data_IF_364575758424
#
_entry.id   IF_364575758424
#
_cell.length_a   1.000
_cell.length_b   1.000
_cell.length_c   1.000
_cell.angle_alpha   90.00
_cell.angle_beta   90.00
_cell.angle_gamma   90.00
#
_symmetry.space_group_name_H-M   'P 1'
#
loop_
_entity.id
_entity.type
_entity.pdbx_description
1 polymer ?
#
# COMPACT_ATOMS: atom_id res chain seq x y z
N UNK A 1 -12.72 -15.21 -31.16
CA UNK A 1 -13.30 -13.66 -30.61
C UNK A 1 -13.48 -13.92 -29.12
N UNK A 2 -13.08 -14.52 -28.48
CA UNK A 2 -13.93 -14.54 -27.03
C UNK A 2 -12.83 -14.40 -25.82
N UNK A 3 -11.69 -14.33 -26.14
CA UNK A 3 -11.08 -14.10 -24.70
C UNK A 3 -10.22 -12.49 -24.44
N UNK A 4 -10.51 -11.64 -25.80
CA UNK A 4 -9.49 -10.47 -25.85
C UNK A 4 -10.91 -9.54 -25.05
N UNK A 5 -12.13 -9.28 -25.12
CA UNK A 5 -13.06 -8.43 -24.46
C UNK A 5 -13.11 -8.72 -22.68
N UNK A 6 -12.97 -10.24 -22.44
CA UNK A 6 -12.47 -10.59 -21.06
C UNK A 6 -11.55 -10.01 -20.73
N UNK A 7 -10.15 -10.00 -20.96
CA UNK A 7 -9.15 -9.33 -20.55
C UNK A 7 -9.66 -7.51 -20.71
N UNK A 8 -9.66 -6.84 -21.57
CA UNK A 8 -10.11 -5.63 -21.13
C UNK A 8 -11.41 -5.12 -20.59
N UNK A 9 -11.48 -5.86 -19.91
CA UNK A 9 -13.09 -5.28 -19.10
C UNK A 9 -12.16 -5.76 -17.81
N UNK A 10 -11.44 -6.89 -17.26
CA UNK A 10 -10.90 -6.42 -16.87
C UNK A 10 -9.86 -5.59 -16.21
N UNK A 11 -9.03 -5.27 -17.13
CA UNK A 11 -8.30 -4.33 -17.22
C UNK A 11 -8.96 -2.87 -16.88
N UNK A 12 -10.06 -2.53 -17.63
CA UNK A 12 -10.47 -1.51 -17.01
C UNK A 12 -11.26 -1.27 -15.59
N UNK A 13 -11.37 -2.87 -14.89
CA UNK A 13 -12.13 -2.52 -13.74
C UNK A 13 -10.62 -2.62 -12.59
N UNK A 14 -9.63 -2.54 -13.06
CA UNK A 14 -7.79 -2.53 -12.41
C UNK A 14 -8.01 -1.16 -12.45
N UNK A 15 -8.37 -0.19 -13.43
CA UNK A 15 -7.48 0.78 -13.55
C UNK A 15 -8.64 1.86 -12.61
N UNK A 16 -10.09 1.55 -12.35
CA UNK A 16 -10.92 1.79 -11.52
C UNK A 16 -10.66 1.90 -9.85
N UNK A 17 -10.38 0.17 -9.83
CA UNK A 17 -9.79 0.15 -8.57
C UNK A 17 -8.24 0.65 -7.99
N UNK A 18 -7.69 0.61 -8.82
CA UNK A 18 -5.85 1.70 -9.11
C UNK A 18 -6.28 2.76 -8.52
N UNK A 19 -7.27 3.72 -9.04
CA UNK A 19 -7.93 5.41 -8.67
C UNK A 19 -8.62 5.33 -7.43
N UNK A 20 -8.96 4.44 -7.39
CA UNK A 20 -10.55 4.48 -5.84
C UNK A 20 -9.32 4.22 -4.73
N UNK A 21 -7.96 3.15 -4.80
CA UNK A 21 -7.08 2.76 -3.70
C UNK A 21 -5.96 3.98 -3.86
N UNK A 22 -5.63 5.02 -4.52
CA UNK A 22 -4.93 6.32 -5.08
C UNK A 22 -5.73 7.18 -3.91
N UNK A 23 -6.88 7.63 -4.47
CA UNK A 23 -7.70 8.50 -3.70
C UNK A 23 -7.72 7.97 -2.25
N UNK A 24 -8.34 6.71 -1.85
CA UNK A 24 -8.08 6.28 0.11
C UNK A 24 -7.08 6.53 0.10
N UNK A 25 -5.91 6.31 -0.13
CA UNK A 25 -4.69 6.30 0.17
C UNK A 25 -4.11 7.84 0.69
N UNK A 26 -4.47 8.94 -0.16
CA UNK A 26 -4.37 10.28 -0.22
C UNK A 26 -5.33 10.60 1.09
N UNK A 27 -6.92 10.46 0.75
CA UNK A 27 -7.60 10.88 2.00
C UNK A 27 -7.00 9.84 3.47
N UNK A 28 -6.51 9.06 3.35
CA UNK A 28 -6.15 8.42 5.01
C UNK A 28 -4.27 9.22 5.45
N UNK A 29 -3.58 9.50 4.36
CA UNK A 29 -2.51 10.10 4.51
C UNK A 29 -2.58 11.63 4.98
N UNK A 30 -3.69 11.93 4.54
CA UNK A 30 -3.82 13.50 4.89
C UNK A 30 -4.98 13.65 6.10
N UNK A 31 -6.21 12.09 6.37
CA UNK A 31 -6.95 12.76 7.80
C UNK A 31 -5.92 11.83 9.03
N UNK A 32 -5.52 10.99 8.71
CA UNK A 32 -5.04 9.74 9.81
C UNK A 32 -3.39 9.85 9.64
N UNK A 33 -2.69 10.24 8.84
CA UNK A 33 -1.65 10.33 8.72
C UNK A 33 -1.02 9.36 8.29
N UNK A 34 0.25 9.38 7.67
CA UNK A 34 0.96 8.17 6.71
C UNK A 34 1.37 7.34 7.53
N UNK A 35 1.24 7.31 9.17
CA UNK A 35 2.39 6.47 10.09
C UNK A 35 0.69 5.77 10.75
N UNK A 36 -0.67 6.14 10.40
CA UNK A 36 -1.44 5.35 10.93
C UNK A 36 -1.62 3.90 10.44
N UNK A 37 -1.97 2.92 11.42
CA UNK A 37 -2.54 1.40 10.90
C UNK A 37 -3.24 0.75 9.49
N UNK A 38 -4.33 2.22 9.53
CA UNK A 38 -5.34 1.94 8.58
C UNK A 38 -4.79 2.30 7.25
N UNK A 39 -4.02 3.17 7.12
CA UNK A 39 -2.99 3.66 6.07
C UNK A 39 -2.01 2.91 5.51
N UNK A 40 -1.30 2.06 6.76
CA UNK A 40 -0.12 1.31 6.31
C UNK A 40 -1.06 0.11 5.59
N UNK A 41 -2.41 -0.22 5.96
CA UNK A 41 -2.91 -2.17 5.97
C UNK A 41 -3.62 -1.29 4.47
N UNK A 42 -4.11 -0.28 3.72
CA UNK A 42 -4.55 0.32 2.65
C UNK A 42 -3.20 0.10 1.82
N UNK A 43 -2.08 0.34 2.12
CA UNK A 43 -0.55 0.74 1.56
C UNK A 43 -0.26 -0.54 1.20
N UNK A 44 -0.59 -1.74 1.61
CA UNK A 44 0.09 -3.21 2.00
C UNK A 44 -0.99 -3.90 0.77
N UNK A 45 -2.40 -3.74 0.76
CA UNK A 45 -3.55 -3.88 0.00
C UNK A 45 -3.06 -3.93 -1.29
N UNK A 46 -2.70 -2.60 -1.57
CA UNK A 46 -2.39 -1.88 -3.04
C UNK A 46 -0.73 -2.91 -3.39
N UNK A 47 -0.26 -3.08 -2.78
CA UNK A 47 1.12 -3.74 -3.32
C UNK A 47 0.84 -5.00 -3.58
N UNK A 48 -0.09 -5.89 -2.77
CA UNK A 48 -1.15 -7.25 -3.23
C UNK A 48 -0.95 -6.87 -4.47
N UNK A 49 -2.26 -5.99 -4.51
CA UNK A 49 -3.05 -5.63 -6.45
C UNK A 49 -2.18 -5.95 -7.20
N UNK A 50 -0.91 -5.27 -7.12
CA UNK A 50 0.31 -5.16 -7.92
C UNK A 50 1.15 -6.25 -8.32
N UNK A 51 1.22 -7.23 -6.96
CA UNK A 51 1.64 -8.34 -7.32
C UNK A 51 1.02 -9.17 -8.27
N UNK A 52 -0.21 -9.27 -7.83
CA UNK A 52 -1.25 -9.83 -8.78
C UNK A 52 -1.76 -9.67 -10.33
N UNK A 53 -1.12 -8.57 -10.65
CA UNK A 53 -0.82 -7.72 -11.99
C UNK A 53 0.24 -7.45 -12.68
N UNK A 54 0.95 -8.81 -12.21
CA UNK A 54 2.46 -8.65 -12.66
C UNK A 54 3.64 -7.17 -12.42
N UNK A 55 3.32 -6.28 -11.28
CA UNK A 55 3.81 -4.83 -10.97
C UNK A 55 4.40 -5.00 -9.93
N UNK A 56 5.68 -5.91 -10.38
CA UNK A 56 6.59 -6.22 -8.99
C UNK A 56 7.27 -4.54 -8.40
N UNK A 57 7.80 -4.18 -9.14
CA UNK A 57 8.39 -3.44 -8.75
C UNK A 57 7.96 -2.43 -7.85
N UNK A 58 6.29 -2.19 -8.54
CA UNK A 58 5.62 -0.56 -7.76
C UNK A 58 4.93 -1.76 -6.77
N UNK A 59 4.63 -2.76 -6.34
CA UNK A 59 4.38 -3.63 -5.44
C UNK A 59 5.87 -3.48 -4.00
N UNK A 60 6.77 -3.45 -4.25
CA UNK A 60 7.79 -3.56 -3.39
C UNK A 60 8.12 -2.27 -3.15
N UNK A 61 8.10 -1.03 -3.77
CA UNK A 61 8.23 0.55 -3.50
C UNK A 61 7.23 0.93 -2.15
N UNK A 62 5.95 0.22 -2.89
CA UNK A 62 4.80 0.28 -1.65
C UNK A 62 5.66 -0.51 -0.47
N UNK A 63 5.68 -1.67 -0.04
CA UNK A 63 5.95 -2.50 0.64
C UNK A 63 6.71 -1.74 1.26
N UNK A 64 8.23 -1.46 0.95
CA UNK A 64 9.33 -0.72 1.65
C UNK A 64 8.87 0.76 2.30
N UNK A 65 8.26 1.55 1.66
CA UNK A 65 7.27 2.48 2.30
C UNK A 65 6.10 2.15 3.51
N UNK A 66 5.91 1.07 3.31
CA UNK A 66 5.06 0.23 4.58
C UNK A 66 5.79 0.33 5.87
N UNK A 67 6.82 -0.36 5.30
CA UNK A 67 7.88 -1.04 6.62
C UNK A 67 8.73 0.45 6.89
N UNK A 68 9.03 0.93 6.23
CA UNK A 68 9.41 2.61 6.81
C UNK A 68 8.98 3.33 7.98
N UNK A 69 7.52 3.66 7.12
CA UNK A 69 6.61 3.98 7.93
C UNK A 69 6.18 3.36 9.50
N UNK A 70 6.30 1.70 9.09
CA UNK A 70 5.68 1.04 10.50
C UNK A 70 7.19 1.11 11.40
N UNK A 71 8.24 0.90 10.70
CA UNK A 71 9.40 1.23 11.36
C UNK A 71 9.38 2.37 12.33
N UNK A 72 9.30 3.46 12.02
CA UNK A 72 9.13 5.03 12.27
C UNK A 72 8.20 5.16 13.18
N UNK A 73 6.95 4.41 13.20
CA UNK A 73 6.22 4.92 14.32
C UNK A 73 6.14 3.56 15.28
N UNK A 74 6.51 2.57 15.25
CA UNK A 74 7.04 1.25 16.26
C UNK A 74 8.24 1.66 17.21
N UNK A 75 9.32 2.63 16.39
CA UNK A 75 10.56 3.07 16.62
C UNK A 75 10.35 4.20 17.76
N UNK A 76 9.02 4.83 17.38
CA UNK A 76 8.79 6.64 18.43
C UNK A 76 8.24 5.73 19.37
N UNK A 77 6.99 4.94 19.10
CA UNK A 77 6.33 4.19 20.67
C UNK A 77 7.30 3.35 21.17
N UNK A 78 8.61 2.77 20.93
CA UNK A 78 9.48 2.05 21.58
C UNK A 78 10.90 2.83 21.58
N UNK A 79 10.79 3.35 23.09
CA UNK A 79 12.39 3.81 23.29
C UNK A 79 12.53 2.68 24.00
N UNK A 80 12.71 1.21 23.68
CA UNK A 80 13.50 0.35 24.15
C UNK A 80 14.65 0.22 23.60
N UNK A 81 15.90 0.89 23.41
CA UNK A 81 16.72 1.03 22.68
C UNK A 81 18.11 1.20 23.87
N UNK A 82 17.82 1.43 24.77
CA UNK A 82 18.67 2.27 25.52
C UNK A 82 18.45 1.90 27.19
N UNK A 83 18.41 1.39 27.56
CA UNK A 83 19.06 0.71 29.22
C UNK A 83 19.94 -0.30 29.16
N UNK A 84 21.49 -0.22 29.39
CA UNK A 84 22.20 -1.09 29.73
C UNK A 84 21.73 -0.95 31.14
N UNK A 85 22.66 -1.79 32.35
CA UNK A 85 23.71 -2.14 32.43
C UNK A 85 24.55 -3.48 32.27
#
# INVERSE_FOLDING_TARGET
>A
MRHLGSAYKNQGRWEAAEKLKVQVMATFKTKLGADHPSTLTSMANMALTYWNQGRWKEAEELVVQVMETSSRVLGEEHPSAFTYP
#
